data_IF_548598093756
#
_entry.id   IF_548598093756
#
_cell.length_a   1.000
_cell.length_b   1.000
_cell.length_c   1.000
_cell.angle_alpha   90.00
_cell.angle_beta   90.00
_cell.angle_gamma   90.00
#
_symmetry.space_group_name_H-M   'P 1'
#
loop_
_entity.id
_entity.type
_entity.pdbx_description
1 polymer ?
#
# COMPACT_ATOMS: atom_id res chain seq x y z
N UNK A 1 0.21 -28.81 -21.70
CA UNK A 1 1.13 -27.96 -20.68
C UNK A 1 0.23 -26.66 -20.55
N UNK A 2 -0.53 -26.69 -19.64
CA UNK A 2 -1.41 -25.42 -18.91
C UNK A 2 -0.98 -24.58 -18.38
N UNK A 3 -0.53 -23.45 -18.91
CA UNK A 3 0.20 -22.17 -18.17
C UNK A 3 -0.87 -21.45 -17.55
N UNK A 4 -0.37 -21.77 -16.40
CA UNK A 4 -1.14 -21.37 -15.22
C UNK A 4 -0.84 -19.36 -14.77
N UNK A 5 -2.06 -19.11 -15.26
CA UNK A 5 -2.46 -17.72 -14.75
C UNK A 5 -2.61 -16.86 -13.88
N UNK A 6 -1.17 -16.50 -12.88
CA UNK A 6 -1.66 -15.88 -11.43
C UNK A 6 -1.81 -14.45 -11.21
N UNK A 7 -2.81 -14.19 -12.15
CA UNK A 7 -3.45 -12.52 -12.25
C UNK A 7 -4.16 -12.28 -10.27
N UNK A 8 -3.80 -11.65 -10.05
CA UNK A 8 -4.39 -10.11 -8.74
C UNK A 8 -3.69 -9.10 -8.76
N UNK A 9 -4.51 -8.43 -9.26
CA UNK A 9 -4.72 -6.77 -9.47
C UNK A 9 -4.55 -5.91 -7.90
N UNK A 10 -4.78 -6.54 -6.81
CA UNK A 10 -5.23 -6.20 -5.69
C UNK A 10 -3.40 -5.15 -4.85
N UNK A 11 -2.67 -5.94 -5.69
CA UNK A 11 -1.31 -5.20 -5.19
C UNK A 11 -1.12 -3.62 -5.54
N UNK A 12 -1.60 -3.49 -6.35
CA UNK A 12 -1.51 -1.52 -6.40
C UNK A 12 -2.52 -1.08 -5.45
N UNK A 13 -3.50 -1.48 -4.46
CA UNK A 13 -3.87 -0.95 -3.71
C UNK A 13 -3.07 -1.31 -2.18
N UNK A 14 -1.58 -2.17 -2.26
CA UNK A 14 -0.80 -2.20 -1.40
C UNK A 14 0.60 -1.08 -1.81
N UNK A 15 0.57 -0.48 -2.52
CA UNK A 15 1.11 0.60 -3.08
C UNK A 15 0.66 2.06 -2.11
N UNK A 16 -0.79 1.78 -1.94
CA UNK A 16 -0.96 3.48 -1.39
C UNK A 16 -0.48 3.70 -0.30
N UNK A 17 0.59 3.32 0.98
CA UNK A 17 1.33 3.67 1.47
C UNK A 17 2.58 4.15 1.60
N UNK A 18 3.02 3.58 -0.03
CA UNK A 18 4.34 4.50 -0.77
C UNK A 18 3.95 5.63 -0.96
N UNK A 19 2.57 5.46 -1.46
CA UNK A 19 2.51 7.27 -2.12
C UNK A 19 2.12 8.06 -1.22
N UNK A 20 1.47 7.70 0.09
CA UNK A 20 1.02 8.36 1.22
C UNK A 20 3.00 8.75 1.73
N UNK A 21 3.31 7.88 1.74
CA UNK A 21 4.88 8.94 2.47
C UNK A 21 5.31 9.83 1.19
N UNK A 22 5.34 9.61 0.69
CA UNK A 22 5.84 10.74 -0.41
C UNK A 22 4.76 12.22 0.09
N UNK A 23 3.85 12.11 -0.12
CA UNK A 23 3.29 13.54 0.70
C UNK A 23 3.62 13.84 1.83
N UNK A 24 3.72 12.87 2.98
CA UNK A 24 4.25 13.18 4.09
C UNK A 24 5.39 13.83 4.23
N UNK A 25 6.37 13.57 3.28
CA UNK A 25 7.62 13.87 3.08
C UNK A 25 7.63 15.49 2.99
N UNK A 26 6.29 15.97 2.63
CA UNK A 26 5.93 17.42 2.08
C UNK A 26 5.25 17.91 3.58
N UNK A 27 4.16 17.74 4.47
CA UNK A 27 3.77 17.73 5.50
C UNK A 27 4.19 17.72 6.41
N UNK A 28 4.98 17.09 6.52
CA UNK A 28 5.91 16.83 8.09
C UNK A 28 6.37 18.39 8.45
N UNK A 29 7.72 18.78 7.79
CA UNK A 29 8.12 19.81 7.75
C UNK A 29 7.26 21.34 7.69
N UNK A 30 6.04 21.38 6.68
CA UNK A 30 5.31 21.99 7.13
C UNK A 30 4.40 22.19 8.45
N UNK A 31 3.89 21.41 9.45
CA UNK A 31 3.42 21.15 10.15
C UNK A 31 4.60 21.57 11.43
N UNK A 32 6.12 21.34 11.24
CA UNK A 32 6.83 21.65 12.46
C UNK A 32 7.52 22.93 12.63
N UNK A 33 7.25 23.81 11.39
CA UNK A 33 7.75 25.18 11.08
C UNK A 33 6.49 25.78 10.95
N UNK A 34 6.82 26.92 12.44
CA UNK A 34 5.60 27.88 11.86
C UNK A 34 5.93 29.19 10.82
N UNK A 35 7.29 29.21 10.65
CA UNK A 35 7.51 30.46 9.80
C UNK A 35 6.96 30.08 8.71
N UNK A 36 6.33 28.75 8.07
CA UNK A 36 5.78 28.61 6.95
C UNK A 36 4.37 29.25 6.42
N UNK A 37 4.00 29.99 7.73
CA UNK A 37 2.45 30.63 7.77
C UNK A 37 2.65 32.20 7.73
N UNK A 38 3.73 32.28 7.41
CA UNK A 38 3.87 33.69 7.03
C UNK A 38 4.71 33.96 5.87
N UNK A 39 4.59 32.40 4.94
CA UNK A 39 4.26 32.47 3.07
C UNK A 39 3.10 32.98 2.48
N UNK A 40 3.10 34.00 1.50
CA UNK A 40 2.08 34.32 0.56
C UNK A 40 1.15 32.91 -0.10
N UNK A 41 1.91 31.43 0.16
CA UNK A 41 1.04 30.92 -0.33
C UNK A 41 0.66 29.47 1.05
N UNK A 42 0.92 29.80 2.16
CA UNK A 42 0.62 29.06 3.46
C UNK A 42 -0.39 28.76 3.58
N UNK A 43 -1.78 29.37 3.32
CA UNK A 43 -3.23 28.95 3.11
C UNK A 43 -3.41 27.58 2.19
N UNK A 44 -2.49 27.59 1.08
CA UNK A 44 -2.81 26.70 0.31
C UNK A 44 -1.80 25.33 0.24
N UNK A 45 -0.95 25.59 1.21
CA UNK A 45 -0.10 24.37 1.78
C UNK A 45 -1.12 23.54 2.66
N UNK A 46 -1.60 24.72 3.63
CA UNK A 46 -1.99 24.15 5.04
C UNK A 46 -3.25 22.98 4.15
N UNK A 47 -4.17 23.81 3.04
CA UNK A 47 -4.93 22.97 2.56
C UNK A 47 -4.62 21.63 2.04
N UNK A 48 -3.66 21.83 1.02
CA UNK A 48 -2.90 20.39 0.49
C UNK A 48 -2.61 19.80 1.69
N UNK A 49 -2.28 20.09 2.74
CA UNK A 49 -1.52 18.91 4.02
C UNK A 49 -2.48 18.33 4.55
N UNK A 50 -4.19 19.22 4.56
CA UNK A 50 -5.22 18.50 4.98
C UNK A 50 -5.92 17.66 4.15
N UNK A 51 -5.94 18.03 3.09
CA UNK A 51 -6.38 16.85 2.09
C UNK A 51 -5.18 15.64 1.65
N UNK A 52 -3.98 15.39 1.99
CA UNK A 52 -2.95 14.53 1.72
C UNK A 52 -3.39 13.72 3.25
N UNK A 53 -3.13 14.49 4.40
CA UNK A 53 -4.09 13.65 5.58
C UNK A 53 -5.38 13.13 5.64
N UNK A 54 -6.32 13.40 4.70
CA UNK A 54 -7.38 12.83 4.96
C UNK A 54 -7.66 11.98 3.81
N UNK A 55 -6.74 12.13 2.81
CA UNK A 55 -6.99 11.05 1.61
C UNK A 55 -6.13 10.30 1.91
N UNK A 56 -4.64 9.92 3.15
CA UNK A 56 -4.53 8.60 2.98
C UNK A 56 -4.73 8.02 4.60
N UNK A 57 -5.74 8.84 5.06
CA UNK A 57 -6.16 8.20 6.09
C UNK A 57 -7.24 7.56 5.58
N UNK A 58 -8.36 8.33 4.58
CA UNK A 58 -9.41 7.27 4.18
C UNK A 58 -9.35 6.00 3.18
N UNK A 59 -7.91 6.36 2.38
CA UNK A 59 -7.46 5.23 1.83
C UNK A 59 -6.66 4.04 2.76
N UNK A 60 -6.66 4.07 4.18
CA UNK A 60 -5.78 3.19 4.97
C UNK A 60 -7.02 2.07 5.09
N UNK A 61 -8.10 1.88 5.14
CA UNK A 61 -9.02 0.50 4.81
C UNK A 61 -8.63 -0.32 3.67
N UNK A 62 -8.46 1.07 2.75
CA UNK A 62 -8.25 0.36 1.29
C UNK A 62 -7.24 -0.42 1.45
N UNK A 63 -5.98 0.03 1.63
CA UNK A 63 -4.77 -1.36 1.85
C UNK A 63 -4.94 -2.15 2.34
N UNK A 64 -5.57 -2.42 3.75
CA UNK A 64 -6.14 -3.76 4.22
C UNK A 64 -7.13 -4.69 3.45
N UNK A 65 -8.04 -3.96 3.16
CA UNK A 65 -8.75 -4.93 2.09
C UNK A 65 -8.16 -5.37 0.82
N UNK A 66 -6.85 -4.49 0.26
CA UNK A 66 -6.79 -5.41 -0.97
C UNK A 66 -5.04 -5.95 -0.33
N UNK A 67 -4.61 -6.37 0.60
CA UNK A 67 -3.82 -7.06 1.20
C UNK A 67 -4.46 -7.79 1.45
N UNK A 68 -5.79 -8.50 1.79
CA UNK A 68 -6.51 -9.39 2.20
C UNK A 68 -6.97 -10.11 0.81
N UNK A 69 -7.17 -9.41 -0.42
CA UNK A 69 -8.07 -9.57 -1.01
C UNK A 69 -6.52 -9.90 -1.60
N UNK A 70 -5.31 -9.69 -2.20
CA UNK A 70 -4.71 -10.41 -2.43
C UNK A 70 -3.79 -11.96 -2.11
N UNK A 71 -3.72 -11.87 -0.91
CA UNK A 71 -3.22 -12.63 -0.09
C UNK A 71 -4.56 -13.82 -0.67
N UNK A 72 -5.67 -13.66 -0.28
CA UNK A 72 -6.94 -14.32 -0.34
C UNK A 72 -6.75 -14.96 -2.48
N UNK A 73 -7.14 -14.35 -3.16
CA UNK A 73 -6.54 -14.76 -4.36
C UNK A 73 -5.19 -15.87 -4.46
N UNK A 74 -4.02 -14.88 -4.36
CA UNK A 74 -2.86 -15.87 -4.28
C UNK A 74 -3.24 -17.27 -4.09
N UNK A 75 -3.82 -17.24 -2.09
CA UNK A 75 -4.02 -18.98 -1.79
C UNK A 75 -5.40 -19.54 -2.56
N UNK A 76 -5.99 -18.92 -3.25
CA UNK A 76 -6.82 -20.21 -4.26
C UNK A 76 -6.43 -20.41 -5.67
N UNK A 77 -5.27 -19.28 -6.30
CA UNK A 77 -4.35 -20.01 -7.54
C UNK A 77 -3.51 -20.76 -6.90
N UNK A 78 -2.82 -21.33 -8.32
CA UNK A 78 -1.89 -22.67 -8.09
C UNK A 78 -0.48 -22.12 -7.50
N UNK A 79 -0.57 -20.77 -7.31
CA UNK A 79 0.82 -20.21 -7.50
C UNK A 79 1.86 -20.65 -6.00
N UNK A 80 3.09 -20.70 -6.27
CA UNK A 80 4.04 -21.56 -5.37
C UNK A 80 4.27 -20.69 -4.03
N UNK A 81 3.57 -19.40 -3.94
CA UNK A 81 3.78 -19.22 -2.37
C UNK A 81 1.88 -18.79 -2.47
N UNK A 82 1.35 -19.26 -1.01
CA UNK A 82 0.07 -19.80 -0.43
C UNK A 82 -0.17 -18.95 0.84
N UNK A 83 -0.21 -17.82 0.68
CA UNK A 83 -0.40 -16.51 1.97
C UNK A 83 -1.52 -16.91 2.80
N UNK A 84 -1.59 -16.84 4.06
CA UNK A 84 -2.56 -16.75 5.14
C UNK A 84 -3.06 -15.17 4.84
N UNK A 85 -4.82 -15.63 4.02
CA UNK A 85 -4.93 -14.15 4.23
C UNK A 85 -5.67 -13.27 5.51
N UNK A 86 -5.99 -13.86 6.37
CA UNK A 86 -6.23 -13.78 7.96
C UNK A 86 -4.99 -13.35 8.68
N UNK A 87 -4.03 -13.76 8.52
CA UNK A 87 -2.54 -13.24 8.96
C UNK A 87 -2.23 -11.84 7.81
N UNK A 88 -2.25 -11.72 7.02
CA UNK A 88 -1.97 -10.36 6.58
C UNK A 88 -2.85 -9.57 6.45
N UNK A 89 -3.93 -9.81 6.71
CA UNK A 89 -5.13 -8.69 6.89
C UNK A 89 -4.94 -8.69 8.19
N UNK A 90 -4.44 -9.42 9.35
CA UNK A 90 -4.59 -9.08 10.46
C UNK A 90 -3.85 -8.00 10.92
N UNK A 91 -1.98 -8.30 10.05
CA UNK A 91 -1.53 -7.38 10.27
C UNK A 91 -1.33 -6.05 9.54
N UNK A 92 -2.14 -5.95 8.39
CA UNK A 92 -2.77 -4.64 7.80
C UNK A 92 -3.11 -3.97 8.70
N UNK A 93 -4.26 -5.01 9.36
CA UNK A 93 -5.46 -3.88 9.98
C UNK A 93 -4.56 -3.37 11.71
N UNK A 94 -3.68 -4.05 12.57
CA UNK A 94 -2.74 -3.84 13.56
C UNK A 94 -2.02 -2.45 12.76
N UNK A 95 -0.96 -2.64 11.79
CA UNK A 95 -0.73 -1.23 11.11
C UNK A 95 -1.57 0.11 10.98
N UNK A 96 -2.50 -0.71 10.43
CA UNK A 96 -3.56 0.99 9.93
C UNK A 96 -3.88 1.20 11.76
N UNK A 97 -4.71 0.66 12.38
CA UNK A 97 -4.82 0.96 14.19
C UNK A 97 -3.80 1.84 14.63
N UNK A 98 -2.56 1.68 14.55
CA UNK A 98 -1.18 1.99 14.95
C UNK A 98 -0.85 3.27 14.27
N UNK A 99 -1.39 3.15 12.74
CA UNK A 99 -1.12 4.11 12.31
C UNK A 99 -1.82 5.33 12.58
N UNK A 100 -3.21 5.41 12.53
CA UNK A 100 -4.61 5.79 12.92
C UNK A 100 -3.66 6.37 14.92
N UNK A 101 -3.50 5.35 15.44
CA UNK A 101 -3.42 6.22 16.53
C UNK A 101 -2.33 6.74 17.22
N UNK A 102 -1.27 6.59 16.48
CA UNK A 102 0.00 7.40 16.56
C UNK A 102 0.37 8.20 15.46
N UNK A 103 -0.38 8.44 14.87
CA UNK A 103 -0.53 9.06 13.49
C UNK A 103 0.65 9.30 12.44
N UNK A 104 1.10 7.77 12.11
CA UNK A 104 2.36 7.01 11.88
C UNK A 104 2.15 6.37 10.68
N UNK A 105 2.45 6.75 9.63
CA UNK A 105 2.34 5.98 8.31
C UNK A 105 3.93 4.64 8.15
N UNK A 106 4.58 4.49 9.06
CA UNK A 106 5.73 3.65 9.37
C UNK A 106 5.11 2.10 9.17
N UNK A 107 4.14 1.48 9.87
CA UNK A 107 4.25 0.59 10.22
C UNK A 107 3.26 -0.44 8.55
N UNK A 108 2.75 0.54 8.21
CA UNK A 108 1.44 0.08 6.74
C UNK A 108 2.95 0.21 5.83
N UNK A 109 4.00 0.96 5.99
CA UNK A 109 4.88 1.41 4.69
C UNK A 109 5.92 -0.45 5.28
N UNK A 110 6.36 -0.52 5.94
CA UNK A 110 6.98 -1.90 6.21
C UNK A 110 6.29 -3.23 5.98
N UNK A 111 4.34 -3.52 6.30
CA UNK A 111 4.16 -4.34 5.93
C UNK A 111 3.68 -4.20 4.79
N UNK A 112 3.70 -3.18 4.01
CA UNK A 112 3.27 -3.21 2.46
C UNK A 112 4.81 -3.77 1.67
N UNK A 113 6.15 -3.02 1.99
CA UNK A 113 7.28 -3.47 1.22
C UNK A 113 7.71 -5.15 1.44
N UNK A 114 7.08 -5.27 2.49
CA UNK A 114 7.59 -6.58 3.29
C UNK A 114 6.52 -7.72 2.49
N UNK A 115 5.66 -7.53 2.39
CA UNK A 115 4.74 -7.89 1.53
C UNK A 115 5.14 -8.44 -0.35
N UNK A 116 4.84 -7.26 -0.40
CA UNK A 116 5.54 -6.70 -2.10
C UNK A 116 6.99 -7.49 -2.18
N UNK A 117 7.26 -7.28 -1.47
CA UNK A 117 9.17 -8.04 -1.54
C UNK A 117 8.97 -9.71 -1.72
N UNK A 118 8.13 -9.98 -0.72
CA UNK A 118 7.62 -11.68 -0.77
C UNK A 118 7.21 -12.40 -2.06
N UNK A 119 6.08 -11.21 -2.37
CA UNK A 119 5.13 -11.64 -3.66
C UNK A 119 6.19 -11.71 -4.77
N UNK A 120 6.55 -10.27 -4.90
CA UNK A 120 7.98 -10.24 -5.86
C UNK A 120 8.82 -11.65 -6.13
N UNK A 121 9.37 -12.10 -5.09
CA UNK A 121 10.82 -13.30 -5.05
C UNK A 121 9.76 -13.99 -5.40
N UNK A 122 8.55 -14.60 -4.84
CA UNK A 122 8.01 -16.09 -5.12
C UNK A 122 6.87 -16.05 -6.36
N UNK A 123 6.39 -14.85 -6.80
CA UNK A 123 5.00 -15.27 -8.23
C UNK A 123 5.39 -14.52 -8.85
N UNK A 124 6.19 -13.29 -9.03
CA UNK A 124 6.75 -11.95 -9.27
C UNK A 124 5.40 -10.39 -8.91
N UNK A 125 5.51 -9.55 -10.08
CA UNK A 125 4.54 -8.43 -10.01
C UNK A 125 3.68 -8.13 -10.48
N UNK A 126 3.95 -8.89 -12.18
CA UNK A 126 3.08 -8.46 -13.00
C UNK A 126 3.09 -10.05 -13.38
N UNK A 127 1.71 -10.76 -13.10
CA UNK A 127 1.02 -11.94 -13.38
C UNK A 127 1.76 -12.56 -15.14
N UNK A 128 2.92 -13.50 -15.20
CA UNK A 128 3.29 -13.72 -16.38
C UNK A 128 2.35 -14.28 -17.16
N UNK A 129 1.92 -13.78 -18.27
CA UNK A 129 1.33 -13.78 -19.45
C UNK A 129 2.65 -14.21 -20.35
N UNK A 130 3.15 -15.45 -20.25
CA UNK A 130 4.04 -16.31 -21.64
C UNK A 130 2.68 -16.47 -22.48
N UNK A 131 2.21 -15.64 -23.26
CA UNK A 131 1.44 -16.09 -24.47
C UNK A 131 2.46 -16.83 -25.25
N UNK A 132 2.31 -18.20 -25.38
CA UNK A 132 2.96 -19.10 -26.05
C UNK A 132 2.59 -18.54 -27.50
N UNK A 133 4.01 -18.35 -28.03
CA UNK A 133 4.34 -17.79 -29.18
C UNK A 133 4.16 -19.21 -30.05
N UNK A 134 2.83 -18.95 -30.98
CA UNK A 134 2.25 -20.33 -31.84
C UNK A 134 3.14 -20.09 -32.81
N UNK A 135 3.78 -21.36 -33.39
CA UNK A 135 4.20 -21.89 -34.17
C UNK A 135 3.61 -21.42 -35.46
#
# INVERSE_FOLDING_TARGET
MTTRQYYSNWWYGIMIPLFGAVGWMIVIPFLENTTYLELPFSRIIFLASGLIIAVTSFLSPVFVVCLWLDARKLRESDAPWSPNPWLWGTIGGIAMLVGVLLSYLGPKIIVALGYLYRRHRRVGLLGDTTVAETE
#
